data_IF_456806731996
#
_entry.id   IF_456806731996
#
_cell.length_a   1.000
_cell.length_b   1.000
_cell.length_c   1.000
_cell.angle_alpha   90.00
_cell.angle_beta   90.00
_cell.angle_gamma   90.00
#
_symmetry.space_group_name_H-M   'P 1'
#
loop_
_entity.id
_entity.type
_entity.pdbx_description
1 polymer ?
#
# COMPACT_ATOMS: atom_id res chain seq x y z
N UNK A 1 24.48 1.03 -5.55
CA UNK A 1 23.15 0.08 -5.89
C UNK A 1 21.97 -0.73 -4.39
N UNK A 2 23.07 -1.22 -3.44
CA UNK A 2 21.58 -1.95 -2.66
C UNK A 2 20.91 -0.59 -1.32
N UNK A 3 21.74 0.25 -1.34
CA UNK A 3 21.03 1.60 -0.59
C UNK A 3 20.14 2.30 -1.47
N UNK A 4 20.36 2.56 -2.55
CA UNK A 4 19.27 2.81 -3.71
C UNK A 4 18.14 1.84 -4.00
N UNK A 5 18.68 0.67 -4.21
CA UNK A 5 17.30 -0.10 -4.30
C UNK A 5 16.41 -0.45 -2.74
N UNK A 6 16.97 0.15 -1.53
CA UNK A 6 16.55 0.22 -0.10
C UNK A 6 15.82 1.05 0.04
N UNK A 7 16.17 2.19 -0.89
CA UNK A 7 15.15 3.69 -0.45
C UNK A 7 14.20 3.54 -1.69
N UNK A 8 14.63 3.29 -2.51
CA UNK A 8 13.50 2.65 -3.76
C UNK A 8 11.97 2.07 -3.20
N UNK A 9 12.81 0.80 -2.42
CA UNK A 9 11.33 -0.07 -1.92
C UNK A 9 11.01 0.56 -0.35
N UNK A 10 11.79 1.63 -0.02
CA UNK A 10 11.16 2.54 1.16
C UNK A 10 9.68 3.31 0.62
N UNK A 11 10.26 3.83 -0.30
CA UNK A 11 9.33 5.01 -1.09
C UNK A 11 8.31 4.10 -1.87
N UNK A 12 8.32 3.01 -2.23
CA UNK A 12 6.90 2.20 -3.25
C UNK A 12 6.20 1.89 -1.79
N UNK A 13 6.87 1.24 -0.47
CA UNK A 13 5.96 1.14 0.55
C UNK A 13 5.22 2.09 1.28
N UNK A 14 5.90 3.05 1.27
CA UNK A 14 5.27 4.52 1.79
C UNK A 14 4.22 4.79 0.67
N UNK A 15 4.34 5.12 -0.66
CA UNK A 15 3.11 5.22 -1.61
C UNK A 15 2.33 4.23 -0.94
N UNK A 16 2.46 2.99 -0.82
CA UNK A 16 1.35 1.90 -1.05
C UNK A 16 1.00 1.96 0.27
N UNK A 17 1.19 2.71 1.51
CA UNK A 17 0.13 3.66 2.61
C UNK A 17 -0.59 3.82 2.46
N UNK A 18 -0.85 4.83 1.79
CA UNK A 18 -1.41 6.33 1.15
C UNK A 18 -2.86 5.45 0.70
N UNK A 19 -2.75 4.24 -0.18
CA UNK A 19 -3.93 4.02 -0.80
C UNK A 19 -4.73 2.96 0.51
N UNK A 20 -5.93 2.98 -0.17
CA UNK A 20 -7.20 2.02 0.31
C UNK A 20 -6.74 0.42 0.95
N UNK A 21 -6.98 0.27 1.63
CA UNK A 21 -6.81 -1.18 2.47
C UNK A 21 -6.86 -2.04 1.78
N UNK A 22 -7.66 -2.13 0.61
CA UNK A 22 -7.94 -3.17 -0.53
C UNK A 22 -6.76 -2.99 -1.11
N UNK A 23 -6.61 -1.65 -2.02
CA UNK A 23 -5.54 -1.39 -3.21
C UNK A 23 -3.76 -1.69 -2.51
N UNK A 24 -3.77 -1.53 -1.47
CA UNK A 24 -2.46 -1.82 -0.49
C UNK A 24 -2.09 -2.91 -0.79
N UNK A 25 -3.17 -4.00 -0.32
CA UNK A 25 -2.40 -5.58 0.07
C UNK A 25 -2.96 -5.95 -1.58
N UNK A 26 -3.46 -5.43 -2.38
CA UNK A 26 -3.45 -5.98 -3.61
C UNK A 26 -2.33 -5.59 -4.62
N UNK A 27 -1.66 -4.03 -4.32
CA UNK A 27 -0.89 -4.06 -5.35
C UNK A 27 0.69 -4.32 -4.67
N UNK A 28 0.47 -4.54 -3.38
CA UNK A 28 1.80 -4.95 -2.27
C UNK A 28 2.43 -5.77 -3.11
N UNK A 29 1.41 -7.23 -2.96
CA UNK A 29 1.67 -8.67 -3.64
C UNK A 29 1.90 -9.05 -4.98
N UNK A 30 1.13 -7.95 -6.35
CA UNK A 30 1.55 -7.55 -7.23
C UNK A 30 2.95 -6.96 -7.68
N UNK A 31 3.37 -6.19 -6.87
CA UNK A 31 4.83 -5.80 -6.99
C UNK A 31 5.55 -5.68 -6.04
N UNK A 32 5.73 -7.38 -5.21
CA UNK A 32 6.46 -7.71 -4.50
C UNK A 32 7.86 -8.80 -4.76
N UNK A 33 7.99 -8.64 -6.25
CA UNK A 33 8.99 -8.61 -6.85
C UNK A 33 9.95 -7.74 -6.87
N UNK A 34 9.53 -6.46 -6.76
CA UNK A 34 10.17 -5.21 -6.84
C UNK A 34 10.49 -4.92 -5.33
N UNK A 35 9.82 -5.77 -4.07
CA UNK A 35 9.54 -5.29 -2.35
C UNK A 35 10.75 -6.25 -2.08
N UNK A 36 11.44 -7.56 -3.61
CA UNK A 36 12.13 -8.42 -2.45
C UNK A 36 11.14 -9.24 -2.13
N UNK A 37 10.29 -9.36 -2.13
CA UNK A 37 9.01 -10.60 -1.67
C UNK A 37 8.15 -11.29 -2.70
N UNK A 38 8.21 -12.33 -2.45
CA UNK A 38 7.32 -13.53 -3.00
C UNK A 38 5.88 -13.25 -3.30
N UNK A 39 5.78 -13.27 -4.86
CA UNK A 39 4.02 -12.94 -4.88
C UNK A 39 3.08 -14.36 -4.69
N UNK A 40 2.17 -13.95 -4.04
CA UNK A 40 1.26 -15.03 -3.46
C UNK A 40 0.28 -15.60 -4.01
N UNK A 41 -1.06 -16.25 -4.60
CA UNK A 41 -2.02 -16.01 -5.22
C UNK A 41 -3.13 -15.35 -5.13
N UNK A 42 -3.76 -15.02 -5.42
CA UNK A 42 -5.52 -13.81 -5.40
C UNK A 42 -6.22 -14.88 -4.00
N UNK A 43 -6.25 -16.39 -4.11
CA UNK A 43 -7.19 -16.56 -3.35
C UNK A 43 -6.15 -16.95 -2.15
N UNK A 44 -5.38 -17.41 -1.44
CA UNK A 44 -4.45 -17.16 -0.44
C UNK A 44 -3.87 -16.08 -0.20
N UNK A 45 -4.08 -14.82 -0.30
CA UNK A 45 -3.97 -13.56 -0.45
C UNK A 45 -4.81 -13.21 0.41
N UNK A 46 -5.91 -13.60 -0.21
CA UNK A 46 -7.57 -12.99 0.59
C UNK A 46 -7.82 -14.18 1.72
N UNK A 47 -7.55 -15.34 1.66
CA UNK A 47 -7.33 -15.81 3.15
C UNK A 47 -6.34 -15.66 4.03
N UNK A 48 -5.44 -14.99 3.66
CA UNK A 48 -4.37 -14.00 4.58
C UNK A 48 -4.87 -13.10 5.28
N UNK A 49 -5.55 -12.28 4.01
CA UNK A 49 -6.32 -10.56 4.78
C UNK A 49 -7.50 -10.89 4.09
N UNK A 50 -8.35 -11.48 5.27
CA UNK A 50 -9.92 -11.17 4.93
C UNK A 50 -10.59 -9.79 5.08
N UNK A 51 -9.73 -8.89 6.15
CA UNK A 51 -10.09 -7.89 6.54
C UNK A 51 -10.29 -6.75 5.47
N UNK A 52 -9.48 -7.03 4.14
CA UNK A 52 -8.76 -6.31 3.30
C UNK A 52 -9.99 -6.80 1.98
N UNK A 53 -9.87 -8.01 1.72
CA UNK A 53 -10.06 -8.56 0.44
C UNK A 53 -11.55 -9.27 0.87
N UNK A 54 -12.04 -9.78 1.77
CA UNK A 54 -13.35 -10.20 1.96
C UNK A 54 -14.77 -9.92 1.21
N UNK A 55 -15.57 -10.94 0.61
CA UNK A 55 -16.49 -10.18 -0.35
C UNK A 55 -16.25 -10.44 -1.94
N UNK A 56 -14.63 -10.12 -2.20
CA UNK A 56 -14.30 -9.68 -3.23
C UNK A 56 -14.55 -11.24 -4.57
N UNK A 57 -14.89 -11.24 -5.45
CA UNK A 57 -14.55 -11.96 -6.47
C UNK A 57 -12.86 -12.27 -6.98
N UNK A 58 -12.43 -12.57 -7.56
CA UNK A 58 -10.98 -13.04 -8.36
C UNK A 58 -11.19 -11.97 -9.21
N UNK A 59 -12.04 -12.28 -9.88
CA UNK A 59 -12.41 -11.18 -11.10
C UNK A 59 -12.37 -9.50 -10.89
N UNK A 60 -13.11 -9.01 -9.17
CA UNK A 60 -12.86 -7.85 -8.95
C UNK A 60 -11.24 -7.19 -8.06
N UNK A 61 -10.82 -8.07 -8.11
CA UNK A 61 -9.66 -8.13 -7.56
C UNK A 61 -8.35 -7.82 -8.59
N UNK A 62 -8.33 -9.12 -9.82
CA UNK A 62 -7.86 -8.53 -10.52
C UNK A 62 -7.99 -7.38 -11.32
N UNK A 63 -9.19 -6.41 -11.57
CA UNK A 63 -9.26 -5.65 -11.65
C UNK A 63 -9.22 -4.07 -11.05
N UNK A 64 -9.05 -4.66 -9.79
CA UNK A 64 -8.57 -3.46 -8.98
C UNK A 64 -6.89 -3.64 -9.39
N UNK A 65 -5.95 -4.49 -9.10
CA UNK A 65 -4.79 -4.55 -9.32
C UNK A 65 -4.24 -4.02 -11.03
N UNK A 66 -5.17 -4.25 -11.65
CA UNK A 66 -4.83 -3.60 -13.22
C UNK A 66 -5.07 -2.12 -13.02
N UNK A 67 -6.64 -1.40 -12.05
CA UNK A 67 -6.34 -0.16 -12.48
C UNK A 67 -5.20 0.31 -11.13
N UNK A 68 -4.99 0.08 -10.41
CA UNK A 68 -4.06 0.43 -9.15
C UNK A 68 -2.76 0.66 -10.00
N UNK A 69 -1.96 -0.30 -10.73
CA UNK A 69 -1.00 -0.49 -11.43
C UNK A 69 -0.72 1.06 -12.19
N UNK A 70 -1.94 1.04 -13.30
CA UNK A 70 -2.31 2.20 -14.27
C UNK A 70 -2.41 3.48 -13.36
N UNK A 71 -2.45 3.20 -12.21
CA UNK A 71 -3.00 4.97 -11.51
C UNK A 71 -1.64 5.12 -11.00
N UNK A 72 -0.89 3.95 -10.23
CA UNK A 72 0.61 4.37 -9.81
C UNK A 72 1.07 5.10 -10.79
N UNK A 73 1.33 4.85 -12.29
CA UNK A 73 2.28 5.42 -13.14
C UNK A 73 1.56 7.07 -13.45
N UNK A 74 0.61 7.08 -12.95
CA UNK A 74 -0.18 8.22 -13.38
C UNK A 74 0.49 9.24 -11.43
N UNK A 75 -0.07 11.15 -11.75
CA UNK A 75 0.31 11.62 -10.84
C UNK A 75 -0.50 11.40 -9.76
N UNK A 76 -0.26 11.40 -8.14
CA UNK A 76 -0.59 10.93 -7.06
C UNK A 76 -2.33 11.42 -6.62
N UNK A 77 -2.28 12.12 -7.16
CA UNK A 77 -4.13 12.62 -7.47
C UNK A 77 -4.80 11.51 -8.06
N UNK A 78 -4.59 11.13 -8.66
CA UNK A 78 -5.38 10.19 -9.38
C UNK A 78 -4.88 8.57 -8.57
N UNK A 79 -4.20 8.57 -7.79
CA UNK A 79 -4.31 6.73 -6.79
C UNK A 79 -5.47 6.86 -6.22
N UNK A 80 -5.87 5.70 -6.02
CA UNK A 80 -6.98 4.91 -4.97
C UNK A 80 -6.78 5.09 -3.68
N UNK A 81 -6.43 6.45 -3.44
CA UNK A 81 -6.21 6.75 -2.02
C UNK A 81 -7.30 7.13 -1.03
N UNK A 82 -6.93 6.84 0.43
CA UNK A 82 -7.95 7.06 1.35
C UNK A 82 -8.58 8.41 1.23
N UNK A 83 -9.86 8.19 1.32
CA UNK A 83 -10.69 10.14 1.75
C UNK A 83 -10.22 10.49 2.74
N UNK A 84 -10.00 10.32 3.68
CA UNK A 84 -9.36 10.43 4.94
C UNK A 84 -8.73 9.84 5.59
N UNK A 85 -7.79 10.48 6.46
CA UNK A 85 -6.77 10.15 7.13
C UNK A 85 -7.31 8.96 8.22
N UNK A 86 -6.13 8.01 8.29
CA UNK A 86 -6.21 6.78 9.54
C UNK A 86 -6.22 7.51 11.10
N UNK A 87 -6.78 6.81 11.66
CA UNK A 87 -6.67 6.93 13.19
C UNK A 87 -5.04 7.06 13.53
N UNK A 88 -4.51 6.47 13.18
CA UNK A 88 -2.92 6.32 13.28
C UNK A 88 -2.01 7.82 12.67
N UNK A 89 -2.58 8.14 11.65
CA UNK A 89 -2.05 9.34 11.07
C UNK A 89 -2.48 10.59 12.02
N UNK A 90 -3.86 10.39 12.36
CA UNK A 90 -4.03 11.48 13.40
C UNK A 90 -3.18 11.57 14.76
N UNK A 91 -3.21 10.34 15.35
CA UNK A 91 -2.04 10.03 16.46
C UNK A 91 -0.64 10.28 16.16
N UNK A 92 0.03 9.93 14.82
CA UNK A 92 1.07 10.46 14.51
C UNK A 92 1.36 12.15 14.47
N UNK A 93 0.26 12.81 14.60
CA UNK A 93 0.34 14.33 13.73
C UNK A 93 -0.18 14.99 15.15
N UNK A 94 -0.93 14.29 16.28
CA UNK A 94 -1.63 15.20 17.59
C UNK A 94 -0.49 15.67 18.07
N UNK A 95 -0.79 16.50 19.02
CA UNK A 95 -0.32 17.22 20.06
C UNK A 95 0.90 16.00 20.76
N UNK A 96 0.55 14.76 21.18
CA UNK A 96 1.66 13.96 21.75
C UNK A 96 2.45 13.15 20.97
N UNK A 97 2.51 13.70 19.33
CA UNK A 97 3.76 13.37 18.73
C UNK A 97 4.86 14.14 19.97
N UNK A 98 5.76 13.27 20.64
CA UNK A 98 7.52 13.70 21.14
C UNK A 98 7.63 14.81 20.24
N UNK A 99 8.04 15.69 20.83
CA UNK A 99 9.14 16.65 20.32
C UNK A 99 10.50 15.95 19.89
N UNK A 100 11.03 16.07 18.92
CA UNK A 100 12.95 15.49 18.88
C UNK A 100 12.88 16.50 19.77
N UNK A 101 14.37 15.91 20.57
CA UNK A 101 15.42 17.03 21.30
C UNK A 101 16.14 17.54 20.15
N UNK A 102 16.17 18.71 20.31
CA UNK A 102 17.31 19.84 19.32
C UNK A 102 18.48 19.53 19.71
N UNK A 103 19.35 19.08 19.54
CA UNK A 103 20.73 19.21 19.91
C UNK A 103 21.60 20.82 19.58
#
# INVERSE_FOLDING_TARGET
DKRETLRMRAKLRAALRELRLTESVLLENALAGLLGEDRVELVDLQGQHPLALDGLSRQAMDQRVSRGRRALTQSPDKWPSRRRPSLFDLLRTGPFATPEPQT
#
